data_IF_441872727783
#
_entry.id   IF_441872727783
#
_cell.length_a   1.000
_cell.length_b   1.000
_cell.length_c   1.000
_cell.angle_alpha   90.00
_cell.angle_beta   90.00
_cell.angle_gamma   90.00
#
_symmetry.space_group_name_H-M   'P 1'
#
loop_
_entity.id
_entity.type
_entity.pdbx_description
1 polymer ?
#
# COMPACT_ATOMS: atom_id res chain seq x y z
N UNK A 1 32.10 27.54 -11.71
CA UNK A 1 31.31 26.21 -12.25
C UNK A 1 30.17 25.59 -10.85
N UNK A 2 29.42 25.60 -10.97
CA UNK A 2 28.41 25.09 -10.33
C UNK A 2 28.69 23.91 -10.68
N UNK A 3 28.82 22.74 -9.65
CA UNK A 3 28.96 21.38 -9.95
C UNK A 3 27.47 20.95 -9.80
N UNK A 4 27.09 20.43 -11.40
CA UNK A 4 25.66 19.70 -11.64
C UNK A 4 25.70 18.54 -10.57
N UNK A 5 25.36 18.34 -9.34
CA UNK A 5 25.33 17.39 -8.78
C UNK A 5 24.49 16.21 -9.54
N UNK A 6 24.88 15.27 -10.02
CA UNK A 6 24.09 13.94 -10.79
C UNK A 6 23.34 13.46 -9.68
N UNK A 7 21.76 13.40 -10.36
CA UNK A 7 21.03 13.31 -9.66
C UNK A 7 21.33 11.63 -9.40
N UNK A 8 21.14 11.66 -8.37
CA UNK A 8 20.85 9.94 -7.88
C UNK A 8 19.86 8.86 -7.59
N UNK A 9 19.76 8.44 -7.95
CA UNK A 9 17.81 7.10 -7.97
C UNK A 9 17.91 7.16 -6.52
N UNK A 10 16.94 6.84 -6.09
CA UNK A 10 16.29 6.75 -4.91
C UNK A 10 15.10 5.60 -4.96
N UNK A 11 15.07 4.81 -4.85
CA UNK A 11 13.89 3.48 -4.65
C UNK A 11 13.06 3.68 -3.62
N UNK A 12 11.79 4.46 -3.93
CA UNK A 12 10.75 4.69 -2.72
C UNK A 12 9.69 3.58 -2.78
N UNK A 13 10.03 2.48 -3.22
CA UNK A 13 9.06 1.11 -3.23
C UNK A 13 9.72 -0.18 -2.96
N UNK A 14 10.03 -0.55 -1.84
CA UNK A 14 11.06 -1.74 -1.99
C UNK A 14 10.37 -2.33 -0.30
N UNK A 15 10.34 -3.95 -0.29
CA UNK A 15 9.99 -4.73 0.57
C UNK A 15 10.98 -5.77 1.14
N UNK A 16 10.91 -5.97 2.41
CA UNK A 16 11.74 -6.86 3.05
C UNK A 16 10.99 -7.97 3.65
N UNK A 17 11.86 -9.13 3.79
CA UNK A 17 11.10 -10.34 4.30
C UNK A 17 10.70 -10.09 6.16
N UNK A 18 11.36 -8.83 6.63
CA UNK A 18 10.46 -8.56 8.04
C UNK A 18 9.17 -8.33 7.95
N UNK A 19 8.66 -7.81 6.79
CA UNK A 19 7.30 -7.24 7.05
C UNK A 19 6.25 -7.75 5.49
N UNK A 20 7.36 -8.27 4.82
CA UNK A 20 6.39 -9.00 3.60
C UNK A 20 7.07 -10.35 3.03
N UNK A 21 6.99 -11.28 3.81
CA UNK A 21 7.75 -12.37 3.60
C UNK A 21 7.96 -13.49 2.58
N UNK A 22 6.66 -13.17 2.14
CA UNK A 22 6.22 -14.03 0.72
C UNK A 22 6.25 -13.68 -0.36
N UNK A 23 6.98 -11.92 -0.86
CA UNK A 23 7.40 -11.37 -2.15
C UNK A 23 8.58 -10.63 -2.07
N UNK A 24 9.41 -10.79 -0.81
CA UNK A 24 10.62 -9.98 -0.83
C UNK A 24 11.72 -10.90 -0.25
N UNK A 25 12.81 -10.34 -0.26
CA UNK A 25 13.93 -11.45 -0.53
C UNK A 25 15.00 -10.25 0.57
N UNK A 26 15.56 -10.39 1.52
CA UNK A 26 16.83 -10.01 2.53
C UNK A 26 15.96 -9.45 3.23
N UNK A 27 16.51 -8.77 4.63
CA UNK A 27 16.53 -7.68 5.58
C UNK A 27 16.31 -6.73 5.46
N UNK A 28 16.26 -5.66 6.05
CA UNK A 28 15.97 -4.16 5.51
C UNK A 28 17.84 -4.26 5.57
N UNK A 29 18.53 -4.18 6.50
CA UNK A 29 19.88 -4.25 6.63
C UNK A 29 20.13 -4.24 5.39
N UNK A 30 20.23 -5.29 4.42
CA UNK A 30 20.32 -6.36 3.46
C UNK A 30 20.44 -4.98 2.22
N UNK A 31 19.10 -4.77 2.15
CA UNK A 31 18.49 -3.88 0.76
C UNK A 31 18.89 -2.35 1.45
N UNK A 32 19.58 -1.82 2.57
CA UNK A 32 19.98 -0.81 2.68
C UNK A 32 21.36 -0.60 2.16
N UNK A 33 22.18 -1.72 2.67
CA UNK A 33 23.77 -2.19 2.10
C UNK A 33 23.92 -2.33 0.38
N UNK A 34 22.94 -3.41 0.02
CA UNK A 34 22.44 -3.06 -1.73
C UNK A 34 22.49 -2.01 -2.04
N UNK A 35 21.30 -1.00 -1.63
CA UNK A 35 21.54 0.22 -2.08
C UNK A 35 22.17 1.26 -2.32
N UNK A 36 22.86 1.35 -0.78
CA UNK A 36 24.14 2.08 -1.28
C UNK A 36 25.58 1.70 -2.02
N UNK A 37 25.45 0.63 -1.85
CA UNK A 37 26.87 0.02 -3.19
C UNK A 37 26.75 0.15 -4.36
N UNK A 38 25.41 -0.09 -4.51
CA UNK A 38 24.62 0.42 -5.77
C UNK A 38 24.63 1.87 -6.39
N UNK A 39 25.56 3.08 -5.21
CA UNK A 39 25.33 4.34 -5.46
C UNK A 39 24.18 5.34 -5.17
N UNK A 40 23.07 4.50 -4.52
CA UNK A 40 21.87 5.15 -3.75
C UNK A 40 22.71 6.03 -2.61
N UNK A 41 21.93 7.35 -2.08
CA UNK A 41 22.29 7.59 -0.79
C UNK A 41 20.71 7.79 -0.07
N UNK A 42 20.09 6.88 -0.61
CA UNK A 42 18.89 6.91 0.49
C UNK A 42 17.71 6.05 -0.17
N UNK A 43 17.20 5.04 0.49
CA UNK A 43 16.09 3.73 0.13
C UNK A 43 14.79 3.58 1.08
N UNK A 44 13.23 4.01 0.52
CA UNK A 44 12.43 3.75 1.33
C UNK A 44 12.02 2.22 1.26
N UNK A 45 11.90 1.58 2.35
CA UNK A 45 11.25 0.11 2.86
C UNK A 45 9.66 0.50 3.44
N UNK A 46 9.17 -0.47 2.30
CA UNK A 46 7.82 0.00 2.52
C UNK A 46 6.90 -1.29 2.33
N UNK A 47 7.06 -1.93 3.71
CA UNK A 47 6.47 -3.42 3.38
C UNK A 47 4.46 -3.32 3.67
N UNK A 48 4.14 -4.58 3.23
CA UNK A 48 2.98 -4.83 3.03
C UNK A 48 2.18 -4.46 4.38
N UNK A 49 1.30 -3.44 4.80
CA UNK A 49 0.13 -3.44 5.81
C UNK A 49 1.08 -3.00 7.01
N UNK A 50 2.32 -3.03 7.40
CA UNK A 50 3.30 -2.96 8.55
C UNK A 50 4.31 -2.26 8.42
N UNK A 51 5.15 -1.81 9.31
CA UNK A 51 6.09 -1.37 9.99
C UNK A 51 7.02 -2.48 10.30
N UNK A 52 7.23 -3.76 10.56
CA UNK A 52 8.01 -4.82 11.43
C UNK A 52 9.55 -4.51 10.88
N UNK A 53 9.83 -4.38 10.09
CA UNK A 53 11.12 -3.72 9.61
C UNK A 53 11.79 -2.40 10.18
N UNK A 54 11.07 -1.17 10.50
CA UNK A 54 11.38 -0.17 11.24
C UNK A 54 12.51 -0.19 12.14
N UNK A 55 12.75 -1.01 12.99
CA UNK A 55 13.29 -0.65 14.16
C UNK A 55 15.04 -1.28 13.48
N UNK A 56 14.98 -2.47 12.89
CA UNK A 56 15.96 -2.76 12.20
C UNK A 56 16.58 -1.87 11.32
N UNK A 57 15.72 -1.34 10.69
CA UNK A 57 16.06 -0.03 9.57
C UNK A 57 17.12 1.24 10.20
N UNK A 58 16.61 1.04 11.42
CA UNK A 58 17.19 2.74 12.39
C UNK A 58 18.41 2.65 13.11
N UNK A 59 18.10 0.91 13.54
CA UNK A 59 20.18 1.11 14.28
C UNK A 59 20.56 0.57 13.22
N UNK A 60 20.55 -0.15 12.16
CA UNK A 60 21.55 -0.46 10.58
C UNK A 60 21.43 0.86 10.22
N UNK A 61 20.27 2.20 9.81
CA UNK A 61 20.86 3.53 9.60
C UNK A 61 21.86 4.07 10.42
N UNK A 62 21.72 4.05 12.04
CA UNK A 62 22.63 4.91 12.67
C UNK A 62 24.62 4.11 12.36
N UNK A 63 24.33 2.71 12.47
CA UNK A 63 25.67 1.76 12.54
C UNK A 63 26.10 2.40 11.24
N UNK A 64 25.86 2.49 10.04
CA UNK A 64 26.14 2.55 8.66
C UNK A 64 26.58 3.92 8.67
N UNK A 65 25.72 5.06 9.25
CA UNK A 65 26.25 6.52 9.17
C UNK A 65 27.09 6.95 9.61
N UNK A 66 27.47 6.03 11.15
CA UNK A 66 28.59 6.03 12.41
C UNK A 66 29.90 5.79 11.45
N UNK A 67 29.73 4.54 10.32
CA UNK A 67 30.90 4.26 9.89
C UNK A 67 31.18 5.17 8.29
N UNK A 68 30.49 5.43 7.89
CA UNK A 68 30.11 6.77 6.98
C UNK A 68 30.92 7.92 6.81
N UNK A 69 30.38 8.42 7.94
CA UNK A 69 31.29 9.40 8.96
C UNK A 69 32.83 9.86 9.03
N UNK A 70 33.14 8.30 9.65
CA UNK A 70 34.75 8.16 10.01
C UNK A 70 35.61 7.79 8.54
N UNK A 71 34.57 7.82 7.11
CA UNK A 71 35.70 7.39 6.22
C UNK A 71 35.30 8.97 5.68
N UNK A 72 34.71 9.59 5.91
CA UNK A 72 34.17 10.97 5.16
C UNK A 72 33.50 10.53 3.88
N UNK A 73 32.80 9.87 3.86
CA UNK A 73 31.95 9.49 2.57
C UNK A 73 30.25 10.41 3.02
N UNK A 74 29.34 9.88 2.12
CA UNK A 74 28.10 10.50 2.01
C UNK A 74 27.45 9.57 2.93
N UNK A 75 26.38 10.10 3.77
CA UNK A 75 25.71 9.45 4.51
C UNK A 75 24.52 8.96 3.71
N UNK A 76 24.07 7.95 4.73
CA UNK A 76 22.83 7.23 3.83
C UNK A 76 21.29 7.45 4.48
N UNK A 77 20.09 7.63 4.02
CA UNK A 77 19.12 8.22 4.38
C UNK A 77 18.11 7.32 4.29
N UNK A 78 17.86 6.60 5.56
CA UNK A 78 16.69 5.82 5.34
C UNK A 78 15.61 6.09 4.96
N UNK A 79 14.45 6.26 3.94
CA UNK A 79 13.29 6.55 4.28
C UNK A 79 11.55 5.41 4.87
N UNK A 80 11.37 6.29 5.65
CA UNK A 80 10.16 4.70 5.84
C UNK A 80 8.89 4.88 5.13
N UNK A 81 8.03 4.15 5.69
CA UNK A 81 7.10 4.04 4.82
C UNK A 81 6.13 2.48 5.00
N UNK A 82 4.95 2.35 4.57
CA UNK A 82 4.14 1.15 4.39
C UNK A 82 3.68 1.35 3.02
N UNK A 83 3.41 0.03 2.22
CA UNK A 83 2.19 -0.05 1.41
C UNK A 83 1.26 -0.52 1.75
N UNK A 84 0.23 0.09 2.02
CA UNK A 84 -0.99 0.45 2.78
C UNK A 84 -2.05 -0.67 2.03
N UNK A 85 -2.85 -1.27 2.29
CA UNK A 85 -4.07 -1.41 1.88
C UNK A 85 -5.41 -0.54 1.82
N UNK A 86 -5.41 -0.46 1.04
CA UNK A 86 -6.70 0.83 1.21
C UNK A 86 -8.67 0.73 0.48
N UNK A 87 -9.45 0.67 1.00
CA UNK A 87 -10.64 0.74 0.69
C UNK A 87 -11.28 2.36 0.99
N UNK A 88 -12.36 2.69 0.09
CA UNK A 88 -12.92 4.09 0.31
C UNK A 88 -13.48 4.43 1.77
N UNK A 89 -14.70 3.38 2.27
CA UNK A 89 -15.20 3.52 4.02
C UNK A 89 -15.17 1.98 4.16
N UNK A 90 -14.53 1.56 5.43
CA UNK A 90 -14.29 0.49 5.72
C UNK A 90 -15.76 -0.48 6.23
N UNK A 91 -16.54 0.78 6.84
CA UNK A 91 -18.01 0.20 7.36
C UNK A 91 -18.48 0.02 5.74
N UNK A 92 -19.31 0.26 4.67
CA UNK A 92 -19.57 -0.06 3.51
C UNK A 92 -18.84 -1.04 2.96
N UNK A 93 -17.38 -1.73 2.95
CA UNK A 93 -16.61 -2.61 3.03
C UNK A 93 -17.43 -3.56 3.79
N UNK A 94 -17.72 -3.73 4.47
CA UNK A 94 -17.78 -4.90 5.63
C UNK A 94 -19.54 -5.35 5.22
N UNK A 95 -20.17 -4.53 5.27
CA UNK A 95 -21.77 -4.67 4.63
C UNK A 95 -21.82 -5.30 3.56
N UNK A 96 -21.04 -4.78 2.61
CA UNK A 96 -20.96 -5.11 1.18
C UNK A 96 -20.24 -6.92 0.98
N UNK A 97 -19.19 -6.70 1.79
CA UNK A 97 -18.51 -7.95 1.89
C UNK A 97 -19.11 -9.04 2.87
N UNK A 98 -20.36 -8.73 3.35
CA UNK A 98 -20.76 -9.85 4.77
C UNK A 98 -22.61 -10.09 3.56
N UNK A 99 -22.85 -9.26 3.06
CA UNK A 99 -23.43 -9.76 1.84
C UNK A 99 -23.43 -10.74 1.02
N UNK A 100 -22.53 -9.93 0.50
CA UNK A 100 -21.84 -11.39 -0.73
C UNK A 100 -21.25 -12.49 -0.24
N UNK A 101 -20.77 -12.73 1.12
CA UNK A 101 -20.22 -14.04 1.72
C UNK A 101 -21.80 -14.61 1.75
N UNK A 102 -23.25 -14.00 2.36
CA UNK A 102 -24.46 -14.65 2.29
C UNK A 102 -24.89 -15.02 0.92
N UNK A 103 -25.42 -14.30 0.35
CA UNK A 103 -25.53 -14.65 -1.10
C UNK A 103 -24.86 -16.06 -1.67
N UNK A 104 -23.38 -15.70 -1.89
CA UNK A 104 -22.70 -17.04 -2.02
C UNK A 104 -23.01 -18.53 -1.05
N UNK A 105 -23.44 -18.43 0.20
CA UNK A 105 -23.95 -19.31 1.21
C UNK A 105 -25.62 -19.81 0.52
N UNK A 106 -26.21 -19.19 0.55
CA UNK A 106 -27.85 -19.27 -0.30
C UNK A 106 -27.43 -19.86 -1.61
N UNK A 107 -26.70 -19.36 -2.75
CA UNK A 107 -26.32 -20.08 -3.97
C UNK A 107 -25.72 -21.54 -3.53
N UNK A 108 -24.84 -21.92 -3.02
CA UNK A 108 -24.53 -22.92 -2.41
C UNK A 108 -25.51 -24.26 -1.94
N UNK A 109 -26.29 -23.49 -1.35
CA UNK A 109 -26.99 -24.23 -0.49
C UNK A 109 -28.34 -24.75 -1.56
N UNK A 110 -28.58 -23.61 -2.69
CA UNK A 110 -29.66 -23.87 -3.26
C UNK A 110 -29.26 -24.78 -4.52
N UNK A 111 -27.85 -24.95 -4.92
CA UNK A 111 -27.04 -25.79 -6.02
C UNK A 111 -27.18 -27.30 -5.12
N UNK A 112 -26.62 -27.43 -4.10
CA UNK A 112 -26.82 -28.61 -3.24
C UNK A 112 -28.54 -29.22 -3.20
N UNK A 113 -29.54 -28.19 -3.04
CA UNK A 113 -31.27 -28.64 -3.15
C UNK A 113 -31.48 -29.17 -3.94
N UNK A 114 -30.74 -28.13 -5.47
CA UNK A 114 -31.29 -28.61 -6.97
C UNK A 114 -30.52 -29.86 -6.95
N UNK A 115 -31.04 -30.92 -7.08
CA UNK A 115 -29.94 -32.58 -7.38
C UNK A 115 -29.38 -32.59 -8.59
N UNK A 116 -28.15 -32.41 -8.91
CA UNK A 116 -27.39 -33.46 -9.73
C UNK A 116 -28.17 -33.08 -10.94
N UNK A 117 -27.67 -32.29 -11.57
CA UNK A 117 -27.73 -32.54 -13.18
C UNK A 117 -27.96 -31.37 -14.46
N UNK A 118 -27.47 -29.92 -13.77
CA UNK A 118 -27.42 -28.91 -14.11
C UNK A 118 -25.65 -28.15 -14.66
N UNK A 119 -24.70 -28.58 -15.15
CA UNK A 119 -23.85 -27.45 -15.50
C UNK A 119 -23.92 -26.05 -15.20
N UNK A 120 -23.53 -25.91 -14.80
CA UNK A 120 -23.97 -23.92 -13.98
C UNK A 120 -22.10 -23.51 -14.16
N UNK A 121 -21.49 -24.02 -15.36
CA UNK A 121 -20.01 -23.29 -15.20
C UNK A 121 -20.28 -22.22 -15.63
N UNK A 122 -20.89 -21.17 -16.04
CA UNK A 122 -20.18 -19.90 -16.51
C UNK A 122 -21.14 -18.46 -16.10
N UNK A 123 -21.53 -18.57 -14.75
CA UNK A 123 -22.56 -17.35 -14.90
C UNK A 123 -22.19 -16.41 -13.60
N UNK A 124 -20.26 -17.05 -13.00
CA UNK A 124 -19.23 -15.71 -12.49
C UNK A 124 -18.09 -15.55 -12.24
N UNK A 125 -17.71 -16.13 -13.42
CA UNK A 125 -16.25 -16.32 -13.91
C UNK A 125 -15.73 -14.13 -13.97
N UNK A 126 -16.77 -13.96 -14.30
CA UNK A 126 -17.08 -12.08 -14.63
C UNK A 126 -16.82 -10.97 -13.98
N UNK A 127 -17.47 -11.13 -12.78
CA UNK A 127 -17.64 -10.32 -11.53
C UNK A 127 -16.67 -10.72 -10.78
N UNK A 128 -15.52 -9.86 -10.65
CA UNK A 128 -14.53 -10.04 -9.44
C UNK A 128 -15.01 -8.61 -9.03
N UNK A 129 -15.94 -9.04 -7.63
CA UNK A 129 -16.83 -8.17 -7.05
C UNK A 129 -15.45 -7.22 -6.27
N UNK A 130 -15.73 -6.00 -6.57
CA UNK A 130 -14.87 -4.67 -5.84
C UNK A 130 -14.82 -4.95 -4.16
N UNK A 131 -15.31 -6.12 -3.73
CA UNK A 131 -15.47 -6.87 -2.50
C UNK A 131 -13.86 -6.86 -2.12
N UNK A 132 -13.01 -7.80 -3.12
CA UNK A 132 -11.55 -8.53 -3.19
C UNK A 132 -10.59 -7.69 -3.57
N UNK A 133 -10.76 -7.08 -3.88
CA UNK A 133 -9.49 -5.95 -4.47
C UNK A 133 -8.95 -4.72 -3.18
N UNK A 134 -7.88 -5.55 -2.72
CA UNK A 134 -7.07 -5.02 -2.01
C UNK A 134 -6.45 -3.89 -2.69
N UNK A 135 -6.80 -2.58 -3.19
CA UNK A 135 -6.18 -1.70 -3.10
C UNK A 135 -4.78 -1.24 -2.76
N UNK A 136 -3.31 -1.00 -3.54
CA UNK A 136 -2.33 -0.61 -2.96
C UNK A 136 -1.96 0.50 -2.95
N UNK A 137 -1.39 1.46 -1.40
CA UNK A 137 -0.99 2.83 -2.06
C UNK A 137 -0.24 3.32 -1.20
N UNK A 138 1.21 3.93 -1.32
CA UNK A 138 2.26 4.32 -0.37
C UNK A 138 1.86 5.64 0.52
N UNK A 139 2.53 5.08 1.57
CA UNK A 139 2.56 6.16 2.46
C UNK A 139 4.18 6.40 2.71
N UNK A 140 4.96 7.32 2.75
CA UNK A 140 5.82 7.70 2.79
C UNK A 140 6.41 8.88 4.46
N UNK A 141 6.99 9.37 4.74
CA UNK A 141 7.28 9.36 5.83
C UNK A 141 8.08 10.73 5.82
N UNK A 142 7.57 12.06 5.36
CA UNK A 142 8.00 13.33 5.33
C UNK A 142 8.71 14.04 6.80
N UNK A 143 8.27 13.36 7.94
CA UNK A 143 8.76 14.44 9.55
C UNK A 143 8.00 13.40 10.36
N UNK A 144 8.73 14.00 11.24
CA UNK A 144 8.61 12.95 12.70
C UNK A 144 7.06 12.71 13.27
N UNK A 145 6.07 14.06 12.46
CA UNK A 145 4.36 14.04 12.88
C UNK A 145 4.26 12.98 11.74
N UNK A 146 4.78 12.90 10.60
CA UNK A 146 4.24 11.86 9.70
C UNK A 146 4.45 10.59 10.20
N UNK A 147 5.70 10.48 10.57
CA UNK A 147 6.20 8.95 11.17
C UNK A 147 5.29 8.41 12.60
N UNK A 148 4.87 9.38 12.86
CA UNK A 148 3.43 9.64 14.25
C UNK A 148 2.43 8.98 13.81
N UNK A 149 2.06 9.47 12.80
CA UNK A 149 0.74 9.30 11.98
C UNK A 149 0.99 8.17 11.87
N UNK A 150 1.82 7.54 10.99
CA UNK A 150 2.36 6.41 9.80
C UNK A 150 1.81 4.99 11.13
N UNK A 151 2.38 5.64 12.71
CA UNK A 151 2.47 4.30 13.10
C UNK A 151 1.08 3.69 13.72
N UNK A 152 -0.21 5.54 13.84
CA UNK A 152 -1.86 5.39 14.52
C UNK A 152 -1.96 4.49 13.43
N UNK A 153 -2.15 5.08 11.85
CA UNK A 153 -2.51 4.43 10.67
C UNK A 153 -2.58 2.98 10.63
N UNK A 154 -1.33 2.34 10.90
CA UNK A 154 -1.31 1.12 11.14
C UNK A 154 -1.38 0.43 12.71
N UNK A 155 -1.61 1.38 13.51
CA UNK A 155 -2.29 0.34 14.72
C UNK A 155 -3.29 0.26 14.44
N UNK A 156 -4.36 1.22 14.18
CA UNK A 156 -5.62 1.06 13.71
C UNK A 156 -5.75 0.65 12.61
N UNK A 157 -5.13 0.25 11.78
CA UNK A 157 -5.49 -0.74 10.75
C UNK A 157 -5.58 -2.53 11.01
N UNK A 158 -4.77 -2.80 11.95
CA UNK A 158 -4.70 -3.71 12.78
C UNK A 158 -5.98 -4.68 13.71
N UNK A 159 -6.68 -3.26 14.08
CA UNK A 159 -8.04 -3.61 14.88
C UNK A 159 -9.28 -4.18 14.29
N UNK A 160 -9.80 -4.85 14.79
CA UNK A 160 -11.13 -5.54 14.83
C UNK A 160 -11.90 -4.75 13.40
N UNK A 161 -12.35 -3.47 13.45
CA UNK A 161 -13.12 -3.04 12.89
C UNK A 161 -12.11 -2.62 11.20
N UNK A 162 -11.04 -2.57 11.64
CA UNK A 162 -10.10 -2.64 10.25
C UNK A 162 -9.28 -4.02 9.41
N UNK A 163 -9.46 -4.36 10.53
CA UNK A 163 -8.51 -5.68 9.96
C UNK A 163 -9.48 -7.09 9.81
N UNK A 164 -9.25 -7.01 8.36
CA UNK A 164 -10.28 -8.47 7.75
C UNK A 164 -9.11 -9.40 6.72
N UNK A 165 -8.58 -9.87 7.42
CA UNK A 165 -7.54 -11.20 6.84
C UNK A 165 -6.10 -10.26 6.25
N UNK A 166 -6.48 -8.63 6.15
CA UNK A 166 -5.57 -7.79 6.15
C UNK A 166 -5.96 -6.79 6.61
N UNK A 167 -4.66 -5.53 7.25
CA UNK A 167 -4.92 -4.47 7.58
C UNK A 167 -5.43 -3.51 6.80
N UNK A 168 -6.66 -2.79 7.01
CA UNK A 168 -6.93 -1.44 6.08
C UNK A 168 -6.72 -0.54 6.48
N UNK A 169 -6.87 0.72 5.36
CA UNK A 169 -6.64 2.09 5.53
C UNK A 169 -8.51 2.26 4.87
N UNK A 170 -8.47 3.33 4.99
CA UNK A 170 -9.73 4.02 4.59
C UNK A 170 -9.82 5.41 4.32
N UNK A 171 -10.44 6.22 4.01
CA UNK A 171 -10.37 7.63 3.56
C UNK A 171 -10.80 8.55 4.58
N UNK A 172 -11.24 8.10 5.56
CA UNK A 172 -11.64 9.00 6.77
C UNK A 172 -10.58 9.06 7.82
N UNK A 173 -9.84 7.32 7.98
CA UNK A 173 -8.75 7.36 8.82
C UNK A 173 -7.25 8.09 7.85
N UNK A 174 -7.49 8.49 6.61
CA UNK A 174 -6.44 9.45 6.47
C UNK A 174 -6.82 10.46 6.49
N UNK A 175 -7.72 11.13 6.40
CA UNK A 175 -8.32 12.69 6.81
C UNK A 175 -7.49 12.56 8.16
N UNK A 176 -7.27 12.19 9.16
CA UNK A 176 -7.60 12.10 10.42
C UNK A 176 -6.01 11.93 10.49
N UNK A 177 -4.84 10.82 10.10
CA UNK A 177 -3.66 10.88 10.04
C UNK A 177 -2.75 11.03 8.78
N UNK A 178 -3.17 11.80 7.74
CA UNK A 178 -2.35 12.37 6.41
C UNK A 178 -1.09 13.39 6.93
N UNK A 179 -1.36 14.27 8.16
CA UNK A 179 -0.42 15.24 8.11
C UNK A 179 1.35 14.60 8.11
N UNK A 180 2.38 15.48 7.48
CA UNK A 180 3.47 14.70 7.40
C UNK A 180 3.68 13.64 6.42
N UNK A 181 3.26 13.02 6.02
CA UNK A 181 2.98 11.73 5.01
C UNK A 181 2.65 12.23 3.70
N UNK A 182 3.63 11.50 2.47
CA UNK A 182 3.30 11.99 1.33
C UNK A 182 3.04 10.36 0.38
N UNK A 183 1.78 10.72 -0.05
CA UNK A 183 0.74 9.42 -0.91
C UNK A 183 1.77 9.46 -2.38
N UNK A 184 1.45 7.97 -2.41
CA UNK A 184 1.97 7.61 -3.95
C UNK A 184 1.08 6.64 -4.64
N UNK A 185 0.94 6.89 -5.76
CA UNK A 185 -0.14 5.39 -6.69
C UNK A 185 0.11 4.20 -6.82
N UNK A 186 1.19 3.88 -6.16
CA UNK A 186 2.20 2.04 -6.29
C UNK A 186 1.78 1.56 -7.28
N UNK A 187 0.96 1.01 -7.51
CA UNK A 187 1.15 -0.29 -8.70
C UNK A 187 0.17 -0.21 -9.79
N UNK A 188 -0.33 -1.41 -10.64
CA UNK A 188 -1.46 -1.35 -11.16
C UNK A 188 -2.51 -2.04 -10.67
N UNK A 189 -2.68 -2.59 -9.21
CA UNK A 189 -3.51 -2.69 -7.89
C UNK A 189 -3.75 -1.90 -7.14
N UNK A 190 -3.04 -0.02 -7.49
CA UNK A 190 -3.65 1.15 -6.86
C UNK A 190 -5.08 1.69 -6.78
N UNK A 191 -5.43 2.52 -6.33
CA UNK A 191 -6.67 3.33 -5.88
C UNK A 191 -7.30 4.02 -7.50
N UNK A 192 -6.22 4.46 -8.13
CA UNK A 192 -6.26 5.11 -9.52
C UNK A 192 -6.11 3.90 -10.80
N UNK A 193 -5.52 3.03 -10.95
CA UNK A 193 -5.89 2.01 -11.69
C UNK A 193 -7.07 1.41 -11.89
N UNK A 194 -7.53 1.28 -10.37
CA UNK A 194 -9.23 0.37 -10.07
C UNK A 194 -10.41 1.55 -10.41
N UNK A 195 -10.25 2.58 -10.28
CA UNK A 195 -10.90 3.26 -11.48
C UNK A 195 -11.30 2.75 -13.13
N UNK A 196 -9.81 2.51 -14.00
CA UNK A 196 -10.06 0.93 -14.98
C UNK A 196 -10.67 0.31 -15.10
N UNK A 197 -10.36 -0.46 -14.06
CA UNK A 197 -11.04 -1.44 -14.21
C UNK A 197 -11.98 -1.58 -13.64
N UNK A 198 -13.16 -0.77 -12.53
CA UNK A 198 -14.15 -0.55 -12.39
C UNK A 198 -15.17 -0.25 -13.86
N UNK A 199 -14.36 0.04 -14.85
CA UNK A 199 -15.44 0.54 -15.45
C UNK A 199 -15.06 0.45 -17.07
N UNK A 200 -14.82 -0.79 -17.61
CA UNK A 200 -13.95 -1.29 -18.48
C UNK A 200 -14.71 -0.79 -20.10
N UNK A 201 -15.73 -0.39 -19.74
CA UNK A 201 -17.07 -0.03 -21.44
C UNK A 201 -17.07 1.53 -20.97
N UNK A 202 -16.07 2.22 -20.42
CA UNK A 202 -16.46 3.82 -19.92
C UNK A 202 -15.41 4.11 -21.35
N UNK A 203 -16.12 5.33 -22.07
CA UNK A 203 -15.13 6.52 -22.93
C UNK A 203 -13.67 6.69 -22.25
N UNK A 204 -12.62 7.16 -22.96
CA UNK A 204 -11.81 7.60 -22.27
C UNK A 204 -11.96 9.40 -21.57
N UNK A 205 -13.05 9.95 -22.43
CA UNK A 205 -13.07 11.08 -21.43
C UNK A 205 -13.59 11.20 -20.35
N UNK A 206 -14.40 9.96 -19.93
CA UNK A 206 -15.40 9.62 -19.00
C UNK A 206 -14.07 8.82 -17.87
N UNK A 207 -13.12 8.01 -18.31
CA UNK A 207 -12.64 7.97 -17.53
C UNK A 207 -11.46 8.75 -16.87
N UNK A 208 -11.17 9.80 -17.85
CA UNK A 208 -10.25 10.61 -17.62
C UNK A 208 -11.10 11.55 -16.49
N UNK A 209 -12.62 11.67 -16.28
CA UNK A 209 -13.38 12.41 -15.49
C UNK A 209 -13.39 12.02 -14.55
N UNK A 210 -13.73 10.20 -14.31
CA UNK A 210 -13.33 9.49 -13.07
C UNK A 210 -11.97 9.59 -12.34
N UNK A 211 -11.09 9.60 -12.71
CA UNK A 211 -9.64 9.56 -12.56
C UNK A 211 -9.61 11.03 -11.88
N UNK A 212 -9.60 12.39 -12.51
CA UNK A 212 -9.68 13.62 -12.31
C UNK A 212 -10.60 13.23 -10.41
N UNK A 213 -11.70 12.96 -10.04
CA UNK A 213 -12.29 13.02 -8.82
C UNK A 213 -11.22 11.80 -8.11
N UNK A 214 -10.55 10.92 -8.34
CA UNK A 214 -10.58 10.29 -7.68
C UNK A 214 -8.81 11.05 -7.20
N UNK A 215 -7.93 11.75 -7.96
CA UNK A 215 -6.98 12.42 -7.88
C UNK A 215 -7.56 13.54 -6.62
N UNK A 216 -8.49 14.35 -7.01
CA UNK A 216 -9.02 15.54 -5.94
C UNK A 216 -8.86 14.75 -4.69
N UNK A 217 -9.88 13.77 -4.55
CA UNK A 217 -9.92 12.99 -3.21
C UNK A 217 -9.14 12.33 -2.48
N UNK A 218 -7.55 12.80 -3.18
CA UNK A 218 -6.50 12.34 -2.60
C UNK A 218 -5.43 13.64 -2.19
N UNK A 219 -5.65 14.56 -3.17
CA UNK A 219 -5.60 16.00 -3.14
C UNK A 219 -6.10 16.85 -1.71
N UNK A 220 -7.03 16.43 -1.84
CA UNK A 220 -7.97 16.92 -0.19
C UNK A 220 -7.75 16.45 0.80
N UNK A 221 -6.72 15.20 1.05
CA UNK A 221 -6.13 14.50 2.30
C UNK A 221 -4.81 15.30 1.89
N UNK A 222 -4.13 14.89 1.14
CA UNK A 222 -2.71 14.59 1.04
C UNK A 222 -2.10 16.77 0.92
N UNK A 223 -2.29 17.15 0.38
CA UNK A 223 -2.35 18.95 -0.05
C UNK A 223 -2.22 18.52 -1.30
#
# INVERSE_FOLDING_TARGET
>A
MKQTSELKFVGLHAHSVAGSPFDALGYPQDHMDAAYENGMNALALTDHGNMNGFSWQVEHAKKMNKRLEKEGKELFKPIFGCEAYYVEDVGQWQEEYNKAKEDKKRAKELEKSVSKGVNIEDADRGKKTRLRTNNHFLLLVKNQTGLNNLFKLVSTSHEDKYFFRKPRIDLNLLREHSEGLICTTTCISGPFAQVVWDNPDASEEELLALMRLKVKQFLDVFG
#
